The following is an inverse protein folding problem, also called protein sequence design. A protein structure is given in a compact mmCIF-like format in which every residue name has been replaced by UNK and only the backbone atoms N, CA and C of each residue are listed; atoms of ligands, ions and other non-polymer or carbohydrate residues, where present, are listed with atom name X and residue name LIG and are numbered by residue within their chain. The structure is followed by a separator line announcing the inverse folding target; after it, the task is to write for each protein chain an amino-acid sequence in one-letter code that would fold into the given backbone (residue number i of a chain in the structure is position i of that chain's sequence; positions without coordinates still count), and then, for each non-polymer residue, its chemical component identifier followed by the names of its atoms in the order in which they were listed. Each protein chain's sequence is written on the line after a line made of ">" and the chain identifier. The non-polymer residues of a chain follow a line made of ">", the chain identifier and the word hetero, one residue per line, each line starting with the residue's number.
data_IF_993665027058
#
_entry.id   IF_993665027058
#
_cell.length_a   1.000
_cell.length_b   1.000
_cell.length_c   1.000
_cell.angle_alpha   90.00
_cell.angle_beta   90.00
_cell.angle_gamma   90.00
#
_symmetry.space_group_name_H-M   'P 1'
#
loop_
_entity.id
_entity.type
_entity.pdbx_description
1 polymer ?
#
# COMPACT_ATOMS: atom_id res chain seq x y z
N UNK A 1 -9.89 -1.57 36.59
CA UNK A 1 -8.55 -1.07 35.97
C UNK A 1 -7.60 -1.97 35.67
N UNK A 2 -7.03 -2.35 36.67
CA UNK A 2 -5.65 -3.32 36.39
C UNK A 2 -5.50 -4.47 35.18
N UNK A 3 -6.91 -4.88 35.05
CA UNK A 3 -7.80 -5.61 33.81
C UNK A 3 -7.52 -5.30 32.79
N UNK A 4 -7.96 -4.15 32.93
CA UNK A 4 -8.12 -3.32 31.48
C UNK A 4 -7.17 -2.86 31.05
N UNK A 5 -6.08 -2.41 31.73
CA UNK A 5 -4.80 -1.68 31.34
C UNK A 5 -4.10 -3.20 30.87
N UNK A 6 -4.26 -4.55 31.32
CA UNK A 6 -3.52 -5.48 30.77
C UNK A 6 -4.10 -5.78 29.36
N UNK A 7 -4.97 -5.48 29.12
CA UNK A 7 -5.95 -6.06 28.16
C UNK A 7 -5.20 -5.25 26.93
N UNK A 8 -5.27 -3.73 27.39
CA UNK A 8 -4.83 -3.11 26.55
C UNK A 8 -3.41 -3.10 25.96
N UNK A 9 -2.56 -3.37 27.00
CA UNK A 9 -1.10 -3.40 26.88
C UNK A 9 -0.56 -4.89 26.05
N UNK A 10 -1.44 -5.82 26.20
CA UNK A 10 -1.77 -7.37 25.11
C UNK A 10 -1.89 -7.05 23.94
N UNK A 11 -3.26 -6.47 23.73
CA UNK A 11 -4.03 -6.21 22.38
C UNK A 11 -2.75 -5.02 21.28
N UNK A 12 -2.03 -3.88 22.39
CA UNK A 12 -0.69 -3.51 22.01
C UNK A 12 0.50 -4.03 21.56
N UNK A 13 0.53 -5.18 22.28
CA UNK A 13 2.05 -5.91 21.97
C UNK A 13 1.73 -6.56 20.21
N UNK A 14 0.38 -6.97 19.90
CA UNK A 14 0.78 -8.23 19.25
C UNK A 14 0.85 -7.96 17.90
N UNK A 15 0.20 -6.73 17.31
CA UNK A 15 -0.12 -5.78 16.10
C UNK A 15 1.35 -4.84 15.95
N UNK A 16 1.99 -4.67 16.60
CA UNK A 16 3.66 -3.91 16.51
C UNK A 16 4.05 -4.54 15.15
N UNK A 17 4.16 -5.87 14.93
CA UNK A 17 5.02 -5.77 13.97
C UNK A 17 3.82 -7.00 13.29
N UNK A 18 4.21 -7.07 11.53
CA UNK A 18 3.74 -7.78 10.65
C UNK A 18 3.77 -9.37 11.34
N UNK A 19 2.74 -10.11 10.47
CA UNK A 19 2.29 -11.10 10.85
C UNK A 19 3.28 -12.39 9.73
N UNK A 20 3.83 -11.46 8.36
CA UNK A 20 4.21 -12.19 7.29
C UNK A 20 5.26 -10.71 6.55
N UNK A 21 6.16 -10.94 6.76
CA UNK A 21 7.75 -10.05 6.01
C UNK A 21 7.91 -10.97 4.69
N UNK A 22 7.27 -10.55 3.10
CA UNK A 22 8.28 -10.59 2.42
C UNK A 22 8.99 -10.01 1.44
N UNK A 23 10.10 -10.63 0.98
CA UNK A 23 10.52 -9.80 0.30
C UNK A 23 11.20 -10.24 -1.46
N UNK A 24 11.21 -9.49 -2.07
CA UNK A 24 11.58 -9.49 -3.35
C UNK A 24 13.37 -10.52 -2.89
N UNK A 25 13.84 -10.25 -4.76
CA UNK A 25 15.12 -11.26 -4.65
C UNK A 25 16.00 -9.98 -5.12
N UNK A 26 16.10 -10.35 -7.02
CA UNK A 26 16.66 -9.22 -7.27
C UNK A 26 17.06 -7.63 -7.15
N UNK A 27 17.30 -7.20 -6.96
CA UNK A 27 17.60 -4.98 -6.55
C UNK A 27 17.68 -5.20 -5.00
N UNK A 28 16.88 -6.67 -4.60
CA UNK A 28 16.52 -6.03 -3.09
C UNK A 28 17.02 -7.59 -2.48
N UNK A 29 16.82 -8.35 -1.72
CA UNK A 29 17.76 -9.44 -1.05
C UNK A 29 19.02 -9.18 -1.47
N UNK A 30 19.78 -9.33 -3.10
CA UNK A 30 21.21 -9.61 -3.50
C UNK A 30 21.09 -8.28 -4.35
N UNK A 31 21.78 -7.45 -4.82
CA UNK A 31 22.57 -6.79 -6.06
C UNK A 31 22.06 -7.15 -7.30
N UNK A 32 21.67 -6.43 -8.28
CA UNK A 32 21.45 -7.16 -9.38
C UNK A 32 20.81 -8.10 -9.65
N UNK A 33 20.51 -9.17 -10.95
CA UNK A 33 19.40 -9.96 -11.72
C UNK A 33 20.40 -11.15 -11.38
N UNK A 34 19.49 -12.45 -10.78
CA UNK A 34 20.13 -13.74 -11.18
C UNK A 34 19.33 -14.42 -12.19
N UNK A 35 20.21 -14.21 -13.83
CA UNK A 35 20.13 -14.55 -14.63
C UNK A 35 20.00 -15.85 -15.03
N UNK A 36 19.72 -16.62 -16.42
CA UNK A 36 19.97 -17.81 -16.46
C UNK A 36 20.93 -17.54 -17.78
N UNK A 37 20.68 -16.27 -18.17
CA UNK A 37 21.88 -16.05 -19.54
C UNK A 37 23.04 -15.20 -19.25
N UNK A 38 23.12 -15.39 -18.17
CA UNK A 38 24.48 -14.76 -17.44
C UNK A 38 25.11 -16.38 -16.67
N UNK A 39 24.51 -16.93 -16.02
CA UNK A 39 24.74 -18.19 -14.90
C UNK A 39 24.24 -19.46 -16.24
N UNK A 40 25.98 -19.70 -16.02
CA UNK A 40 25.96 -20.77 -17.30
C UNK A 40 26.36 -20.94 -18.85
N UNK A 41 26.58 -19.18 -19.16
CA UNK A 41 26.84 -18.79 -20.07
C UNK A 41 28.58 -19.04 -20.86
N UNK A 42 28.12 -19.77 -21.52
CA UNK A 42 29.24 -20.59 -23.05
C UNK A 42 30.21 -21.99 -22.01
N UNK A 43 29.45 -22.32 -20.75
CA UNK A 43 29.43 -23.58 -20.41
C UNK A 43 28.68 -24.21 -19.01
N UNK A 44 27.80 -25.15 -19.58
CA UNK A 44 27.06 -25.66 -18.56
C UNK A 44 27.74 -26.99 -17.48
N UNK A 45 27.34 -27.02 -16.27
CA UNK A 45 27.30 -28.17 -15.52
C UNK A 45 26.80 -29.12 -16.57
N UNK A 46 27.47 -30.68 -17.02
CA UNK A 46 26.99 -31.70 -17.45
C UNK A 46 24.90 -31.80 -17.59
N UNK A 47 24.26 -31.68 -18.10
CA UNK A 47 22.58 -31.96 -18.33
C UNK A 47 22.12 -32.00 -17.17
N UNK A 48 21.69 -31.29 -16.41
CA UNK A 48 20.48 -31.27 -15.65
C UNK A 48 19.70 -29.94 -14.80
N UNK A 49 20.34 -29.72 -14.13
CA UNK A 49 19.55 -28.38 -13.28
C UNK A 49 20.80 -26.85 -13.29
N UNK A 50 20.40 -25.71 -13.95
CA UNK A 50 20.56 -24.63 -13.81
C UNK A 50 21.17 -24.33 -12.48
N UNK A 51 20.47 -24.60 -11.68
CA UNK A 51 20.73 -24.38 -10.29
C UNK A 51 22.30 -24.45 -9.49
N UNK A 52 22.74 -25.57 -10.11
CA UNK A 52 24.09 -26.58 -9.88
C UNK A 52 24.90 -25.14 -10.30
N UNK A 53 24.80 -24.54 -11.22
CA UNK A 53 26.13 -23.48 -11.62
C UNK A 53 26.06 -22.43 -10.32
N UNK A 54 25.35 -21.80 -9.71
CA UNK A 54 24.82 -21.65 -8.28
C UNK A 54 26.22 -21.70 -7.37
N UNK A 55 26.83 -20.83 -7.17
CA UNK A 55 27.92 -21.14 -5.26
C UNK A 55 28.24 -19.73 -5.00
N UNK A 56 29.06 -20.58 -3.64
CA UNK A 56 29.19 -18.85 -3.15
C UNK A 56 30.98 -18.97 -3.64
N UNK A 57 31.20 -17.60 -3.95
CA UNK A 57 32.18 -17.35 -4.41
C UNK A 57 33.64 -16.58 -3.17
N UNK A 58 32.31 -15.93 -2.31
CA UNK A 58 33.20 -15.44 -0.88
C UNK A 58 32.33 -15.40 -0.12
N UNK A 59 32.70 -15.13 1.40
CA UNK A 59 32.36 -14.55 2.66
C UNK A 59 32.95 -13.51 3.47
N UNK A 60 32.40 -12.31 3.35
CA UNK A 60 33.00 -11.59 4.18
C UNK A 60 32.26 -10.83 5.51
N UNK A 61 32.63 -10.08 5.90
CA UNK A 61 31.75 -9.07 7.36
C UNK A 61 31.22 -8.37 6.71
N UNK A 62 30.72 -8.07 5.13
CA UNK A 62 30.02 -6.96 4.64
C UNK A 62 28.82 -8.45 3.73
N UNK A 63 29.26 -9.35 3.60
CA UNK A 63 28.26 -10.24 2.72
C UNK A 63 28.48 -11.32 2.21
N UNK A 64 28.11 -11.49 1.34
CA UNK A 64 28.29 -12.82 0.66
C UNK A 64 28.00 -12.60 -0.91
N UNK A 65 29.19 -13.13 -1.57
CA UNK A 65 29.38 -12.86 -3.16
C UNK A 65 28.76 -14.22 -3.33
N UNK A 66 27.36 -14.33 -3.99
CA UNK A 66 27.30 -15.58 -5.05
C UNK A 66 27.45 -15.54 -6.16
N UNK A 67 28.10 -16.66 -7.38
CA UNK A 67 28.03 -16.38 -8.73
C UNK A 67 28.40 -17.88 -9.38
N UNK A 68 28.44 -18.08 -10.50
CA UNK A 68 28.74 -19.02 -11.50
C UNK A 68 30.11 -19.68 -10.86
N UNK A 69 29.82 -20.78 -10.89
CA UNK A 69 30.95 -21.98 -10.68
C UNK A 69 32.03 -22.20 -11.97
N UNK A 70 31.87 -21.20 -12.70
CA UNK A 70 32.62 -21.40 -14.31
C UNK A 70 32.75 -20.18 -14.41
N UNK A 71 31.92 -19.34 -14.40
CA UNK A 71 31.93 -17.71 -14.63
C UNK A 71 32.35 -16.49 -14.14
N UNK A 72 33.48 -17.09 -12.76
CA UNK A 72 33.74 -16.18 -11.63
C UNK A 72 34.17 -15.13 -11.87
N UNK A 73 34.55 -14.81 -13.07
CA UNK A 73 35.36 -13.41 -13.30
C UNK A 73 34.49 -12.13 -14.01
N UNK A 74 33.53 -12.58 -13.99
CA UNK A 74 32.53 -11.97 -15.10
C UNK A 74 31.41 -11.35 -13.66
N UNK A 75 31.22 -10.59 -13.86
CA UNK A 75 30.53 -9.88 -12.52
C UNK A 75 29.03 -9.65 -13.08
N UNK A 76 28.05 -9.81 -14.12
CA UNK A 76 27.26 -10.04 -14.16
C UNK A 76 26.40 -11.38 -14.15
N UNK A 77 27.31 -12.52 -14.08
CA UNK A 77 27.57 -14.17 -13.36
C UNK A 77 27.40 -13.86 -11.83
N UNK A 78 27.09 -12.47 -10.85
CA UNK A 78 27.51 -12.44 -9.85
C UNK A 78 26.44 -11.69 -9.29
N UNK A 79 26.13 -12.13 -7.73
CA UNK A 79 24.76 -11.47 -7.32
C UNK A 79 25.91 -11.16 -5.63
N UNK A 80 25.67 -10.38 -4.86
CA UNK A 80 25.90 -9.87 -3.64
C UNK A 80 24.53 -9.79 -2.79
N UNK A 81 24.77 -10.22 -1.35
CA UNK A 81 23.82 -10.55 -0.54
C UNK A 81 24.65 -9.41 0.71
N UNK A 82 23.76 -8.61 0.98
CA UNK A 82 24.37 -7.48 2.08
C UNK A 82 24.35 -8.33 3.55
N UNK A 83 25.01 -8.09 4.01
CA UNK A 83 24.60 -8.62 5.92
C UNK A 83 23.96 -8.05 6.16
N UNK A 84 23.67 -6.58 6.20
CA UNK A 84 22.59 -6.57 6.57
C UNK A 84 21.19 -7.27 6.23
N UNK A 85 21.36 -8.16 5.67
CA UNK A 85 20.09 -8.84 5.16
C UNK A 85 19.81 -9.86 6.13
N UNK A 86 21.26 -10.31 6.01
CA UNK A 86 21.17 -11.23 7.46
C UNK A 86 20.72 -10.52 8.60
N UNK A 87 21.23 -9.41 9.53
CA UNK A 87 20.60 -8.89 10.32
C UNK A 87 19.39 -8.85 10.51
N UNK A 88 18.89 -8.43 9.40
CA UNK A 88 17.07 -8.29 9.19
C UNK A 88 16.56 -9.50 10.12
N UNK A 89 16.95 -10.88 9.01
CA UNK A 89 16.74 -11.95 9.18
C UNK A 89 16.79 -12.41 10.90
N UNK A 90 18.04 -11.90 11.83
CA UNK A 90 18.03 -12.22 12.85
C UNK A 90 17.03 -11.47 13.54
N UNK A 91 17.11 -10.18 13.52
CA UNK A 91 15.66 -9.60 14.29
C UNK A 91 14.57 -9.95 13.83
N UNK A 92 13.99 -10.27 12.92
CA UNK A 92 12.79 -10.93 13.20
C UNK A 92 12.90 -12.11 13.45
N UNK A 93 13.57 -13.21 13.88
CA UNK A 93 13.61 -14.60 14.47
C UNK A 93 13.61 -14.07 15.88
N UNK A 94 14.31 -13.36 16.37
CA UNK A 94 14.21 -12.53 17.80
C UNK A 94 13.01 -11.81 18.32
N UNK A 95 12.46 -11.22 16.92
CA UNK A 95 10.71 -10.96 17.62
C UNK A 95 9.64 -12.26 17.32
N UNK A 96 9.85 -13.03 16.82
CA UNK A 96 9.18 -14.03 16.52
C UNK A 96 9.20 -15.27 18.03
N UNK A 97 7.86 -15.49 18.77
CA UNK A 97 7.74 -15.98 19.73
C UNK A 97 6.57 -16.86 19.98
N UNK A 98 7.35 -18.11 19.09
CA UNK A 98 6.11 -19.27 18.60
C UNK A 98 5.99 -19.63 20.64
N UNK A 99 4.73 -20.22 20.48
CA UNK A 99 4.39 -20.60 21.80
C UNK A 99 3.75 -19.08 22.97
N UNK A 100 4.29 -18.29 22.68
CA UNK A 100 4.03 -17.46 23.98
C UNK A 100 2.43 -16.99 23.98
N UNK A 101 2.30 -16.22 24.51
CA UNK A 101 0.65 -16.47 24.77
C UNK A 101 -0.37 -14.87 24.15
N UNK A 102 1.02 -14.91 23.33
CA UNK A 102 0.36 -13.57 22.34
C UNK A 102 0.80 -14.08 21.21
N UNK A 103 1.24 -15.34 21.08
CA UNK A 103 1.02 -16.48 19.62
C UNK A 103 1.61 -15.49 18.46
N UNK A 104 2.76 -14.79 18.75
CA UNK A 104 3.60 -13.93 17.83
C UNK A 104 4.12 -14.76 16.83
N UNK A 105 3.43 -15.68 15.79
CA UNK A 105 4.72 -16.11 14.74
C UNK A 105 4.83 -15.28 13.63
N UNK A 106 6.08 -15.15 12.67
CA UNK A 106 6.41 -13.99 12.02
C UNK A 106 6.65 -14.75 11.30
N UNK A 107 6.28 -14.59 9.73
CA UNK A 107 6.93 -15.52 8.71
C UNK A 107 7.25 -15.14 7.53
N UNK A 108 8.78 -15.10 7.73
CA UNK A 108 9.71 -14.63 6.73
C UNK A 108 9.09 -15.95 5.05
N UNK A 109 8.80 -14.97 3.66
CA UNK A 109 8.61 -15.19 2.82
C UNK A 109 9.02 -14.39 1.34
N UNK A 110 9.41 -15.71 0.59
CA UNK A 110 9.91 -14.43 -1.15
C UNK A 110 8.74 -14.30 -1.87
N UNK A 111 8.40 -13.05 -2.44
CA UNK A 111 7.85 -12.88 -3.26
C UNK A 111 8.68 -12.36 -4.37
N UNK A 112 8.94 -13.28 -5.59
CA UNK A 112 9.73 -12.71 -6.89
C UNK A 112 9.39 -12.78 -7.87
N UNK A 113 9.34 -11.88 -9.24
CA UNK A 113 9.09 -12.27 -10.15
C UNK A 113 10.03 -12.85 -11.42
N UNK A 114 11.27 -13.52 -10.38
CA UNK A 114 12.49 -14.12 -11.30
C UNK A 114 11.78 -15.95 -11.46
N UNK A 115 12.02 -16.05 -13.31
CA UNK A 115 11.61 -17.04 -13.16
C UNK A 115 12.17 -17.99 -13.01
N UNK A 116 13.69 -18.16 -12.55
CA UNK A 116 14.06 -19.76 -12.01
C UNK A 116 14.43 -19.50 -10.59
N UNK A 117 13.16 -19.96 -10.13
CA UNK A 117 13.16 -20.39 -8.93
C UNK A 117 14.05 -21.35 -8.20
N UNK A 118 14.44 -22.09 -8.62
CA UNK A 118 15.50 -23.26 -8.48
C UNK A 118 17.10 -22.42 -7.67
N UNK A 119 17.51 -21.50 -8.92
CA UNK A 119 18.63 -21.19 -8.96
C UNK A 119 18.75 -20.20 -7.76
N UNK A 120 17.49 -18.83 -7.72
CA UNK A 120 17.08 -18.73 -6.42
C UNK A 120 16.91 -18.91 -5.00
N UNK A 121 16.65 -20.11 -4.94
CA UNK A 121 16.60 -21.08 -3.55
C UNK A 121 17.91 -21.54 -3.63
N UNK A 122 18.76 -22.08 -4.48
CA UNK A 122 20.10 -22.36 -4.67
C UNK A 122 21.24 -20.97 -3.98
N UNK A 123 20.74 -19.98 -4.31
CA UNK A 123 21.65 -19.07 -4.12
C UNK A 123 21.21 -18.38 -2.97
N UNK A 124 19.95 -18.16 -1.92
CA UNK A 124 19.60 -18.34 -0.87
C UNK A 124 20.32 -19.76 0.24
N UNK A 125 20.57 -20.69 -0.21
CA UNK A 125 20.88 -22.11 0.31
C UNK A 125 22.52 -21.59 0.77
N UNK A 126 23.51 -20.98 0.16
CA UNK A 126 24.65 -20.50 0.36
C UNK A 126 24.42 -19.58 0.94
N UNK A 127 23.35 -18.99 1.71
CA UNK A 127 23.63 -17.93 2.71
C UNK A 127 23.27 -18.65 3.63
N UNK A 128 24.49 -18.37 5.12
CA UNK A 128 24.41 -18.58 6.34
C UNK A 128 24.03 -17.76 6.97
N UNK A 129 23.22 -18.06 8.11
CA UNK A 129 23.53 -17.27 9.49
C UNK A 129 23.64 -17.64 10.93
N UNK A 130 24.16 -16.88 12.06
CA UNK A 130 23.54 -17.31 13.17
C UNK A 130 22.57 -17.67 13.71
N UNK A 131 21.47 -18.37 13.43
CA UNK A 131 20.00 -18.27 14.50
C UNK A 131 20.05 -18.26 15.46
N UNK A 132 19.48 -17.10 16.15
CA UNK A 132 19.17 -16.96 17.64
C UNK A 132 18.73 -18.46 18.16
N UNK A 133 18.04 -19.05 17.36
CA UNK A 133 16.86 -20.23 18.09
C UNK A 133 17.49 -21.79 17.35
N UNK A 134 18.95 -21.56 16.48
CA UNK A 134 18.72 -23.03 16.15
C UNK A 134 20.44 -23.14 16.05
N UNK A 135 21.10 -21.90 16.56
CA UNK A 135 22.45 -22.27 16.26
C UNK A 135 23.27 -21.44 15.10
N UNK A 136 24.40 -21.41 14.80
CA UNK A 136 25.84 -21.23 13.96
C UNK A 136 25.29 -22.29 12.82
N UNK A 137 25.22 -21.39 11.12
CA UNK A 137 25.29 -22.18 10.01
C UNK A 137 23.80 -22.51 9.55
N UNK A 138 22.81 -22.01 10.42
CA UNK A 138 21.47 -22.03 9.91
C UNK A 138 21.26 -21.39 8.13
N UNK A 139 20.88 -22.18 7.45
CA UNK A 139 20.71 -21.79 6.15
C UNK A 139 19.42 -20.79 5.90
N UNK A 140 19.44 -19.17 5.08
CA UNK A 140 18.29 -18.75 4.81
C UNK A 140 16.99 -19.21 4.50
N UNK A 141 17.02 -20.32 3.52
CA UNK A 141 16.58 -21.23 3.03
C UNK A 141 15.20 -21.89 4.25
N UNK A 142 15.96 -22.41 5.02
CA UNK A 142 15.26 -23.36 6.79
C UNK A 142 14.73 -22.40 7.60
N UNK A 143 14.68 -21.11 6.97
CA UNK A 143 13.68 -19.66 7.57
C UNK A 143 12.29 -19.86 6.83
N UNK A 144 12.72 -19.04 5.53
CA UNK A 144 11.42 -19.03 4.57
C UNK A 144 10.22 -20.03 4.37
N UNK A 145 9.47 -19.52 4.97
CA UNK A 145 8.04 -20.30 5.15
C UNK A 145 7.16 -20.53 3.73
N UNK A 146 7.65 -19.83 2.92
CA UNK A 146 6.72 -19.74 1.78
C UNK A 146 7.64 -19.09 0.31
N UNK A 147 7.65 -19.59 -0.65
CA UNK A 147 8.93 -19.11 -1.52
C UNK A 147 7.50 -18.82 -3.14
N UNK A 148 7.19 -18.06 -3.26
CA UNK A 148 6.71 -17.67 -4.14
C UNK A 148 7.45 -17.17 -5.10
N UNK A 149 7.69 -17.59 -6.64
CA UNK A 149 8.67 -17.15 -7.90
C UNK A 149 8.57 -18.43 -8.81
N UNK A 150 9.11 -17.83 -9.97
CA UNK A 150 8.90 -18.77 -11.05
C UNK A 150 7.73 -18.28 -12.26
N UNK A 151 7.51 -16.97 -12.17
CA UNK A 151 6.36 -16.43 -13.12
C UNK A 151 6.73 -15.01 -13.21
N UNK A 152 7.65 -14.34 -14.48
CA UNK A 152 7.34 -12.74 -14.99
C UNK A 152 6.24 -12.13 -14.83
N UNK A 153 5.33 -12.72 -15.58
CA UNK A 153 4.16 -12.18 -15.81
C UNK A 153 3.29 -12.35 -14.57
N UNK A 154 3.23 -13.23 -13.40
CA UNK A 154 2.32 -12.84 -12.59
C UNK A 154 2.90 -11.61 -11.11
N UNK A 155 1.24 -10.93 -11.16
CA UNK A 155 1.40 -9.60 -10.86
C UNK A 155 1.59 -10.02 -8.79
N UNK A 156 2.60 -9.33 -8.21
CA UNK A 156 2.64 -9.32 -7.05
C UNK A 156 1.14 -9.64 -6.53
N UNK A 157 0.41 -8.80 -6.85
CA UNK A 157 -1.19 -9.19 -5.64
C UNK A 157 -1.57 -10.45 -5.84
N UNK A 158 -1.23 -11.42 -6.70
CA UNK A 158 -1.56 -12.46 -6.96
C UNK A 158 -0.66 -13.30 -5.74
N UNK A 159 0.75 -13.31 -5.62
CA UNK A 159 1.45 -13.86 -4.77
C UNK A 159 1.18 -13.38 -3.35
N UNK A 160 0.53 -12.54 -3.06
CA UNK A 160 0.01 -12.10 -2.01
C UNK A 160 -1.54 -12.73 -1.35
N UNK A 161 -2.35 -13.22 -2.71
CA UNK A 161 -3.51 -14.02 -2.42
C UNK A 161 -2.81 -15.51 -2.17
N UNK A 162 -1.85 -16.03 -2.37
CA UNK A 162 -1.06 -17.40 -2.55
C UNK A 162 -0.81 -17.56 -1.05
N UNK A 163 -0.07 -16.20 -0.45
CA UNK A 163 0.18 -16.28 1.07
C UNK A 163 -1.19 -16.21 1.93
N UNK A 164 -2.06 -15.62 1.48
CA UNK A 164 -3.43 -15.61 2.68
C UNK A 164 -3.60 -17.10 2.43
N UNK A 165 -4.16 -17.39 1.29
CA UNK A 165 -4.31 -18.90 1.65
C UNK A 165 -3.50 -20.18 1.73
N UNK A 166 -2.36 -20.27 1.87
CA UNK A 166 -1.58 -20.94 2.48
C UNK A 166 -1.51 -20.51 4.06
N UNK A 167 -1.37 -19.47 3.91
CA UNK A 167 -2.04 -19.27 5.90
C UNK A 167 -3.00 -20.11 6.11
N UNK A 168 -4.38 -19.76 5.51
CA UNK A 168 -5.52 -20.36 5.65
C UNK A 168 -5.39 -21.74 5.48
N UNK A 169 -5.11 -22.47 4.84
CA UNK A 169 -4.39 -23.98 4.98
C UNK A 169 -4.39 -24.52 6.13
N UNK A 170 -2.78 -23.18 6.63
CA UNK A 170 -2.45 -23.97 7.92
C UNK A 170 -3.18 -23.61 9.19
N UNK A 171 -4.38 -23.26 9.21
CA UNK A 171 -5.48 -22.95 9.50
C UNK A 171 -5.13 -21.46 10.82
N UNK A 172 -3.93 -20.58 10.31
CA UNK A 172 -3.57 -19.46 10.44
C UNK A 172 -3.67 -18.54 9.79
N UNK A 173 -5.31 -17.99 9.77
CA UNK A 173 -5.55 -17.04 8.49
C UNK A 173 -4.73 -15.61 9.35
N UNK A 174 -4.48 -15.09 8.18
CA UNK A 174 -3.61 -13.91 8.13
C UNK A 174 -4.21 -12.98 7.25
N UNK A 175 -4.51 -11.68 7.46
CA UNK A 175 -4.88 -10.89 6.45
C UNK A 175 -3.76 -10.27 5.81
N UNK A 176 -3.85 -10.23 4.53
CA UNK A 176 -2.91 -9.05 3.79
C UNK A 176 -2.83 -7.88 4.22
N UNK A 177 -3.33 -7.04 5.35
CA UNK A 177 -3.13 -6.58 5.76
C UNK A 177 -2.20 -6.10 7.23
N UNK A 178 -1.87 -7.12 7.10
CA UNK A 178 -0.68 -7.32 8.99
C UNK A 178 0.74 -8.27 7.67
N UNK A 179 0.61 -7.79 6.62
CA UNK A 179 1.39 -8.09 5.56
C UNK A 179 2.90 -6.84 5.61
N UNK A 180 3.84 -7.27 5.41
CA UNK A 180 5.10 -6.23 5.00
C UNK A 180 5.75 -7.05 3.72
N UNK A 181 5.68 -6.07 2.48
CA UNK A 181 6.51 -6.30 1.32
C UNK A 181 7.98 -5.36 1.26
N UNK A 182 8.59 -6.20 1.08
CA UNK A 182 10.34 -5.31 0.62
C UNK A 182 10.56 -5.19 -0.92
N UNK A 183 10.73 -4.08 -1.40
CA UNK A 183 10.88 -4.50 -2.94
C UNK A 183 11.89 -3.44 -3.62
N UNK A 184 12.34 -3.65 -4.71
CA UNK A 184 12.90 -2.53 -5.46
C UNK A 184 12.34 -1.55 -6.42
N UNK A 185 10.96 -2.16 -7.13
CA UNK A 185 10.42 -2.32 -8.19
C UNK A 185 9.15 -1.64 -7.73
N UNK A 186 8.81 0.00 -8.26
CA UNK A 186 7.78 0.87 -8.06
C UNK A 186 6.53 0.11 -8.69
N UNK A 187 6.22 -0.63 -9.69
CA UNK A 187 5.07 -1.26 -9.94
C UNK A 187 4.35 -2.19 -9.31
N UNK A 188 5.60 -2.88 -8.20
CA UNK A 188 4.36 -3.46 -7.70
C UNK A 188 3.73 -3.25 -5.93
N UNK A 189 4.28 -1.83 -6.23
CA UNK A 189 3.23 -0.90 -4.95
C UNK A 189 1.56 -1.18 -5.08
N UNK A 190 1.38 -1.96 -6.14
CA UNK A 190 0.15 -2.16 -6.60
C UNK A 190 -0.31 -3.31 -4.96
N UNK A 191 0.53 -4.11 -4.83
CA UNK A 191 -0.25 -4.75 -3.49
C UNK A 191 -1.01 -3.87 -2.34
N UNK A 192 -0.23 -2.98 -2.32
CA UNK A 192 -0.58 -1.71 -1.08
C UNK A 192 -2.12 -1.32 -1.43
N UNK A 193 -2.07 -1.13 -2.73
CA UNK A 193 -3.18 -0.70 -3.27
C UNK A 193 -4.54 -1.50 -3.08
N UNK A 194 -4.25 -2.55 -3.44
CA UNK A 194 -5.03 -3.91 -3.70
C UNK A 194 -5.54 -5.05 -3.10
N UNK A 195 -4.17 -5.13 -2.35
CA UNK A 195 -4.51 -6.39 -1.03
C UNK A 195 -4.56 -5.74 0.26
N UNK A 196 -3.80 -4.58 0.57
CA UNK A 196 -3.67 -3.76 1.48
C UNK A 196 -2.70 -4.03 2.36
N UNK A 197 -1.50 -5.05 1.66
CA UNK A 197 -0.09 -5.23 2.08
C UNK A 197 0.45 -3.86 2.75
N UNK A 198 1.05 -3.89 3.42
CA UNK A 198 2.54 -2.44 3.30
C UNK A 198 3.28 -2.79 2.77
N UNK A 199 3.54 -1.99 1.55
CA UNK A 199 4.88 -1.63 0.48
C UNK A 199 6.08 -0.87 0.86
N UNK A 200 7.46 -1.27 1.47
CA UNK A 200 8.07 -0.44 1.52
C UNK A 200 9.29 -0.39 0.21
N UNK A 201 9.31 0.08 -0.96
CA UNK A 201 10.66 0.53 -1.65
C UNK A 201 11.69 0.57 -1.03
N UNK A 202 12.76 -0.60 -1.63
CA UNK A 202 14.01 -0.11 -1.25
C UNK A 202 14.55 1.04 -1.96
N UNK A 203 15.20 1.70 -0.93
CA UNK A 203 15.76 3.41 -1.98
C UNK A 203 16.45 3.61 -3.13
N UNK A 204 18.15 2.65 -3.20
CA UNK A 204 18.76 2.10 -3.64
C UNK A 204 19.05 0.63 -4.74
N UNK A 205 18.11 0.74 -5.52
CA UNK A 205 17.96 -0.78 -6.03
C UNK A 205 19.95 -1.09 -6.49
N UNK A 206 20.11 -2.03 -6.30
CA UNK A 206 21.23 -3.01 -6.35
C UNK A 206 22.01 -3.01 -5.51
N UNK A 207 21.76 -2.26 -4.35
CA UNK A 207 22.90 -2.89 -2.98
C UNK A 207 22.34 -3.95 -2.36
N UNK A 208 21.43 -4.65 -2.52
CA UNK A 208 20.65 -4.82 -1.88
C UNK A 208 19.81 -4.03 -0.70
N UNK A 209 18.85 -4.77 0.21
CA UNK A 209 18.40 -4.34 1.30
C UNK A 209 19.19 -3.61 2.84
N UNK A 210 18.89 -2.72 3.01
CA UNK A 210 19.94 -2.38 4.48
C UNK A 210 19.02 -2.44 5.39
N UNK A 211 19.82 -2.34 6.78
CA UNK A 211 19.00 -2.25 8.28
C UNK A 211 18.49 -1.17 8.24
N UNK A 212 18.74 0.10 7.52
CA UNK A 212 17.79 1.12 7.79
C UNK A 212 16.55 1.34 6.75
N UNK A 213 16.55 0.27 5.64
CA UNK A 213 15.53 0.15 4.79
C UNK A 213 14.43 -0.74 5.93
N UNK A 214 14.70 -1.75 6.32
CA UNK A 214 14.36 -2.38 7.35
C UNK A 214 13.63 -2.16 8.35
N UNK A 215 14.33 -1.00 9.19
CA UNK A 215 13.57 -0.16 10.15
C UNK A 215 12.53 0.52 9.51
N UNK A 216 12.83 1.19 8.55
CA UNK A 216 11.94 2.20 7.80
C UNK A 216 10.43 1.55 7.39
N UNK A 217 10.73 0.51 6.76
CA UNK A 217 9.57 -0.11 6.29
C UNK A 217 8.77 -0.84 7.55
N UNK A 218 9.30 -1.07 8.42
CA UNK A 218 9.03 -1.34 9.93
C UNK A 218 7.63 -0.53 10.53
N UNK A 219 8.53 0.99 10.45
CA UNK A 219 7.71 2.19 11.24
C UNK A 219 6.74 2.71 10.46
N UNK A 220 6.80 2.59 8.80
CA UNK A 220 5.95 2.54 7.97
C UNK A 220 4.69 1.57 8.23
N UNK A 221 4.97 -0.05 8.72
CA UNK A 221 4.19 -0.83 8.81
C UNK A 221 3.12 -0.11 9.81
N UNK A 222 3.78 0.21 11.30
CA UNK A 222 3.18 0.41 12.35
C UNK A 222 2.70 1.89 12.04
N UNK A 223 2.69 2.91 11.56
CA UNK A 223 1.63 3.72 10.94
C UNK A 223 0.95 3.27 10.52
N UNK A 224 0.80 2.23 9.51
CA UNK A 224 -0.45 1.41 9.21
C UNK A 224 -1.47 1.06 10.16
N UNK A 225 -0.47 0.40 11.08
CA UNK A 225 -1.72 -0.35 12.26
C UNK A 225 -2.12 0.68 13.30
N UNK A 226 -1.40 1.64 13.37
CA UNK A 226 -1.75 2.76 14.37
C UNK A 226 -3.06 3.18 14.23
N UNK A 227 -3.44 3.94 13.26
CA UNK A 227 -4.70 4.54 12.75
C UNK A 227 -5.87 3.27 12.89
N UNK A 228 -5.16 1.87 12.61
CA UNK A 228 -5.99 1.20 12.46
C UNK A 228 -7.20 0.18 13.56
N UNK A 229 -6.04 0.51 15.04
CA UNK A 229 -6.54 0.31 16.67
C UNK A 229 -7.97 1.36 16.72
N UNK A 230 -7.90 2.07 16.18
CA UNK A 230 -9.50 2.89 16.80
C UNK A 230 -10.69 2.29 15.60
N UNK A 231 -10.58 1.84 14.43
CA UNK A 231 -11.77 0.86 13.51
C UNK A 231 -12.28 -0.17 14.69
N UNK A 232 -13.58 -0.34 14.77
CA UNK A 232 -14.18 -1.53 15.41
C UNK A 232 -14.30 -2.52 14.91
N UNK A 233 -13.65 -4.11 15.60
CA UNK A 233 -13.49 -5.15 15.22
C UNK A 233 -14.79 -5.63 14.16
N UNK A 234 -15.96 -5.41 14.92
CA UNK A 234 -17.13 -5.52 14.34
C UNK A 234 -17.97 -4.83 13.91
N UNK A 235 -18.22 -4.62 13.06
CA UNK A 235 -18.32 -3.17 11.69
C UNK A 235 -19.30 -2.20 12.45
N UNK A 236 -19.19 -1.16 12.28
CA UNK A 236 -20.22 0.17 12.47
C UNK A 236 -20.52 0.31 14.48
N UNK A 237 -19.63 0.73 15.35
CA UNK A 237 -19.77 1.52 16.62
C UNK A 237 -20.98 2.46 15.89
N UNK A 238 -22.33 1.95 16.10
CA UNK A 238 -23.23 3.16 15.30
C UNK A 238 -23.42 4.52 16.25
N UNK A 239 -22.94 4.59 17.82
CA UNK A 239 -23.01 5.71 18.05
C UNK A 239 -21.73 7.26 17.80
N UNK A 240 -20.60 6.67 16.48
CA UNK A 240 -19.59 7.61 16.51
C UNK A 240 -19.40 7.52 14.67
N UNK A 241 -20.53 7.42 14.12
CA UNK A 241 -20.46 7.25 12.87
C UNK A 241 -20.34 8.76 12.18
N UNK A 242 -19.23 9.18 11.41
CA UNK A 242 -19.28 10.87 11.12
C UNK A 242 -19.56 10.96 9.47
N UNK A 243 -20.75 11.65 8.83
CA UNK A 243 -20.99 11.58 7.64
C UNK A 243 -19.61 12.61 6.61
N UNK A 244 -18.83 11.96 6.29
CA UNK A 244 -17.58 12.77 5.71
C UNK A 244 -17.84 13.50 4.01
N UNK A 245 -18.98 12.77 3.37
CA UNK A 245 -19.17 13.38 2.23
C UNK A 245 -20.16 12.41 1.13
N UNK A 246 -19.92 12.75 0.16
CA UNK A 246 -20.70 11.91 -1.33
C UNK A 246 -19.41 11.71 -2.47
N UNK A 247 -19.89 10.20 -2.63
CA UNK A 247 -19.06 9.37 -3.86
C UNK A 247 -19.82 9.47 -4.73
N UNK A 248 -19.68 9.81 -6.44
CA UNK A 248 -20.41 9.22 -7.51
C UNK A 248 -19.45 7.76 -7.76
N UNK A 249 -20.57 6.99 -8.02
CA UNK A 249 -20.35 5.67 -8.68
C UNK A 249 -21.09 4.77 -9.69
N UNK A 250 -20.19 4.04 -10.37
CA UNK A 250 -21.32 2.69 -10.59
C UNK A 250 -21.86 1.48 -9.76
N UNK A 251 -22.81 1.28 -10.01
CA UNK A 251 -23.47 -0.06 -9.25
C UNK A 251 -22.97 -0.80 -8.49
N UNK A 252 -21.49 -1.28 -9.05
CA UNK A 252 -20.83 -2.70 -8.14
C UNK A 252 -19.72 -1.48 -7.36
N UNK A 253 -19.50 -0.55 -7.69
CA UNK A 253 -18.48 0.03 -6.83
C UNK A 253 -19.46 0.56 -5.52
N UNK A 254 -20.61 1.13 -5.94
CA UNK A 254 -21.54 1.89 -4.86
C UNK A 254 -21.96 0.61 -4.09
N UNK A 255 -21.86 -0.73 -4.67
CA UNK A 255 -22.25 -1.61 -3.25
C UNK A 255 -21.16 -2.26 -3.01
N UNK A 256 -19.61 -2.36 -2.92
CA UNK A 256 -18.48 -2.59 -2.56
C UNK A 256 -18.20 -1.33 -1.36
N UNK A 257 -18.47 -0.34 -1.47
CA UNK A 257 -19.05 0.98 -0.44
C UNK A 257 -19.57 1.33 0.68
N UNK A 258 -20.76 0.32 0.01
CA UNK A 258 -21.61 0.11 1.32
C UNK A 258 -21.59 -1.49 2.15
N UNK A 259 -20.92 -2.24 1.24
CA UNK A 259 -20.41 -3.27 1.96
C UNK A 259 -19.21 -2.59 3.21
N UNK A 260 -18.48 -1.61 2.88
CA UNK A 260 -16.84 -0.77 3.56
C UNK A 260 -16.13 -1.51 2.96
N UNK A 261 -16.03 -2.60 1.81
CA UNK A 261 -14.90 -2.48 0.90
C UNK A 261 -14.52 -1.06 -0.13
N UNK A 262 -12.97 -1.66 -0.15
CA UNK A 262 -12.52 -0.35 -1.31
C UNK A 262 -13.13 -1.10 -2.44
N UNK A 263 -13.18 0.32 -3.78
CA UNK A 263 -13.30 -0.36 -4.97
C UNK A 263 -12.76 -0.92 -5.59
N UNK A 264 -13.07 -1.56 -6.78
CA UNK A 264 -12.25 -2.35 -7.91
C UNK A 264 -11.17 -1.63 -8.41
N UNK A 265 -10.26 -1.77 -9.07
CA UNK A 265 -9.46 -1.57 -9.98
C UNK A 265 -10.71 -1.14 -11.48
N UNK A 266 -9.94 0.13 -12.02
CA UNK A 266 -10.74 1.04 -12.91
C UNK A 266 -9.84 1.56 -13.81
N UNK A 267 -10.48 1.51 -14.91
CA UNK A 267 -9.99 2.16 -16.34
C UNK A 267 -10.15 3.67 -16.16
N UNK A 268 -11.03 4.13 -15.15
CA UNK A 268 -11.69 5.23 -15.23
C UNK A 268 -10.60 5.98 -14.68
N UNK A 269 -10.63 7.42 -15.45
CA UNK A 269 -9.62 9.02 -15.32
C UNK A 269 -9.40 9.51 -13.83
N UNK A 270 -8.31 9.28 -13.48
CA UNK A 270 -8.47 10.11 -11.83
C UNK A 270 -7.15 10.81 -12.08
N UNK A 271 -7.18 12.06 -11.24
CA UNK A 271 -6.04 13.13 -11.63
C UNK A 271 -5.19 12.74 -10.22
N UNK A 272 -5.78 11.88 -9.21
CA UNK A 272 -4.84 11.19 -8.36
C UNK A 272 -4.77 9.87 -8.01
N UNK A 273 -4.68 9.31 -9.62
CA UNK A 273 -4.10 7.66 -9.51
C UNK A 273 -5.69 6.49 -8.87
N UNK A 274 -5.82 5.95 -8.24
CA UNK A 274 -6.28 4.64 -7.75
C UNK A 274 -6.98 5.40 -6.93
N UNK A 275 -7.01 6.56 -6.44
CA UNK A 275 -8.33 6.75 -5.60
C UNK A 275 -9.39 6.99 -5.65
N UNK A 276 -10.16 6.89 -4.51
CA UNK A 276 -11.45 7.57 -4.42
C UNK A 276 -12.00 8.30 -4.20
N UNK A 277 -12.85 8.93 -5.22
CA UNK A 277 -13.23 10.65 -5.16
C UNK A 277 -14.20 11.08 -4.42
N UNK A 278 -14.01 11.94 -3.21
CA UNK A 278 -15.30 12.23 -2.80
C UNK A 278 -15.37 13.44 -2.25
N UNK A 279 -16.42 14.17 -2.65
CA UNK A 279 -17.06 15.46 -2.73
C UNK A 279 -17.63 16.00 -1.53
N UNK A 280 -18.02 17.47 -1.45
CA UNK A 280 -18.75 17.82 0.07
C UNK A 280 -19.68 18.13 -0.80
N UNK A 281 -20.02 18.74 -1.34
CA UNK A 281 -21.30 18.98 -2.01
C UNK A 281 -22.33 17.74 -3.14
N UNK A 282 -22.88 17.32 -2.80
CA UNK A 282 -23.74 16.10 -3.22
C UNK A 282 -23.89 16.18 -5.00
N UNK A 283 -24.37 17.57 -5.46
CA UNK A 283 -24.04 17.70 -6.63
C UNK A 283 -23.03 17.36 -7.60
N UNK A 284 -21.86 17.61 -6.70
CA UNK A 284 -20.64 17.33 -7.17
C UNK A 284 -20.48 15.40 -7.64
N UNK A 285 -20.77 14.87 -6.48
CA UNK A 285 -20.91 13.37 -6.60
C UNK A 285 -21.92 12.88 -7.82
N UNK A 286 -23.08 13.42 -7.94
CA UNK A 286 -23.76 13.16 -8.71
C UNK A 286 -23.40 13.46 -10.39
N UNK A 287 -22.82 14.77 -10.58
CA UNK A 287 -22.10 14.78 -11.73
C UNK A 287 -20.80 13.77 -12.46
N UNK A 288 -20.06 13.19 -11.40
CA UNK A 288 -19.42 12.29 -11.35
C UNK A 288 -19.74 10.95 -11.83
N UNK A 289 -21.12 10.80 -10.66
CA UNK A 289 -21.74 9.69 -11.41
C UNK A 289 -22.11 9.55 -12.75
N UNK A 290 -22.60 10.50 -13.04
CA UNK A 290 -23.10 10.51 -14.89
C UNK A 290 -22.34 10.24 -15.90
N UNK A 291 -20.76 11.13 -15.44
CA UNK A 291 -19.68 11.40 -16.18
C UNK A 291 -19.23 10.12 -16.72
N UNK A 292 -18.96 9.68 -17.96
CA UNK A 292 -18.80 8.36 -18.53
C UNK A 292 -20.09 7.37 -19.15
N UNK A 293 -21.31 7.67 -18.50
CA UNK A 293 -22.47 6.81 -18.02
C UNK A 293 -23.40 7.10 -18.05
N UNK A 294 -23.62 8.13 -19.11
CA UNK A 294 -24.55 9.15 -19.51
C UNK A 294 -25.68 8.27 -20.25
N UNK A 295 -25.62 7.24 -20.97
CA UNK A 295 -26.13 6.29 -21.27
C UNK A 295 -26.67 4.50 -20.49
N UNK A 296 -26.18 5.11 -18.98
CA UNK A 296 -26.38 3.93 -18.41
C UNK A 296 -27.31 3.93 -17.19
N UNK A 297 -28.18 4.96 -16.93
CA UNK A 297 -28.94 5.93 -15.94
C UNK A 297 -29.07 4.46 -14.73
N UNK A 298 -29.46 3.32 -15.27
CA UNK A 298 -29.30 2.55 -14.02
C UNK A 298 -28.00 2.35 -13.13
N UNK A 299 -26.97 2.42 -13.68
CA UNK A 299 -25.59 1.89 -13.23
C UNK A 299 -25.24 3.61 -12.53
N UNK A 300 -25.95 4.54 -12.46
CA UNK A 300 -25.34 5.48 -11.83
C UNK A 300 -26.13 5.60 -10.50
N UNK A 301 -25.28 5.68 -9.17
CA UNK A 301 -24.93 5.41 -7.98
C UNK A 301 -24.01 6.90 -7.25
N UNK A 302 -25.10 7.50 -6.15
CA UNK A 302 -24.61 8.46 -5.66
C UNK A 302 -24.01 7.41 -3.92
N UNK A 303 -22.94 7.80 -3.28
CA UNK A 303 -22.86 7.15 -2.00
C UNK A 303 -22.56 8.57 -0.94
N UNK A 304 -23.31 8.09 0.21
CA UNK A 304 -22.98 8.70 0.89
C UNK A 304 -22.14 8.56 1.64
N UNK A 305 -20.73 9.05 2.11
CA UNK A 305 -19.75 8.40 2.84
C UNK A 305 -19.45 8.64 3.86
N UNK A 306 -19.24 7.85 4.91
CA UNK A 306 -19.10 7.47 6.40
C UNK A 306 -18.02 7.00 6.85
N UNK A 307 -17.06 7.54 8.01
CA UNK A 307 -16.43 7.25 8.87
C UNK A 307 -16.62 5.92 9.82
N UNK A 308 -16.25 5.00 10.29
CA UNK A 308 -16.33 4.15 11.01
C UNK A 308 -15.58 3.74 12.14
N UNK A 309 -14.87 5.61 12.38
CA UNK A 309 -15.03 5.81 14.03
C UNK A 309 -13.98 7.32 13.47
N UNK A 310 -14.51 8.01 14.29
CA UNK A 310 -14.87 9.43 14.15
C UNK A 310 -12.66 9.72 14.72
N UNK A 311 -12.38 8.96 15.50
CA UNK A 311 -11.30 9.04 16.38
C UNK A 311 -10.14 8.19 15.66
N UNK A 312 -10.48 7.50 15.21
CA UNK A 312 -9.69 7.24 13.72
C UNK A 312 -9.49 8.11 12.84
N UNK A 313 -10.20 8.64 12.19
CA UNK A 313 -10.23 9.91 11.16
C UNK A 313 -9.82 11.15 11.96
N UNK A 314 -9.59 11.02 13.04
CA UNK A 314 -8.79 12.63 13.70
C UNK A 314 -7.56 12.22 13.77
N UNK A 315 -7.59 10.77 13.98
CA UNK A 315 -5.53 10.65 14.09
C UNK A 315 -5.14 10.57 12.44
N UNK A 316 -5.83 10.31 11.74
CA UNK A 316 -4.87 9.77 10.25
C UNK A 316 -4.89 11.55 10.20
N UNK A 317 -3.64 11.32 9.81
CA UNK A 317 -2.73 12.75 8.81
C UNK A 317 -3.76 13.14 7.43
N UNK A 318 -3.68 14.71 7.33
CA UNK A 318 -4.68 15.08 6.43
C UNK A 318 -3.68 16.44 5.92
N UNK A 319 -3.78 16.07 4.60
CA UNK A 319 -2.98 17.74 3.74
C UNK A 319 -4.00 18.26 3.02
N UNK A 320 -3.68 19.29 2.24
CA UNK A 320 -4.65 19.66 1.61
C UNK A 320 -3.43 20.48 0.46
N UNK A 321 -3.94 20.14 -0.92
CA UNK A 321 -2.95 20.11 -2.19
C UNK A 321 -3.15 21.16 -3.26
N UNK A 322 -2.39 22.17 -3.65
CA UNK A 322 -2.76 23.48 -4.53
C UNK A 322 -3.25 22.22 -5.62
N UNK A 323 -4.67 22.66 -5.99
CA UNK A 323 -5.38 22.06 -7.05
C UNK A 323 -4.59 22.12 -8.49
N UNK A 324 -3.29 22.14 -8.96
CA UNK A 324 -2.50 22.44 -10.27
C UNK A 324 -1.13 22.12 -9.91
N UNK A 325 -0.54 21.34 -10.89
CA UNK A 325 0.79 21.09 -11.17
C UNK A 325 1.46 19.86 -11.04
N UNK A 326 2.16 19.63 -10.37
CA UNK A 326 3.31 18.32 -10.05
C UNK A 326 2.85 17.76 -8.91
N UNK A 327 1.32 17.73 -8.42
CA UNK A 327 0.77 17.39 -7.14
C UNK A 327 -0.20 16.32 -7.96
N UNK A 328 -0.79 16.17 -9.17
CA UNK A 328 -1.45 15.47 -9.53
C UNK A 328 -0.48 14.02 -10.42
N UNK A 329 -1.59 12.77 -10.43
CA UNK A 329 -1.08 11.66 -10.72
C UNK A 329 -1.68 11.15 -11.98
N UNK A 330 -1.66 11.43 -13.43
CA UNK A 330 -2.29 10.95 -14.37
C UNK A 330 -2.43 9.18 -14.71
N UNK A 331 -3.32 8.41 -14.06
CA UNK A 331 -3.22 6.78 -14.02
C UNK A 331 -4.04 6.41 -15.69
N UNK A 332 -4.90 7.61 -16.36
CA UNK A 332 -5.21 7.13 -17.68
C UNK A 332 -3.68 7.06 -18.67
N UNK A 333 -3.40 7.64 -18.70
CA UNK A 333 -1.96 7.85 -19.93
C UNK A 333 -0.45 7.67 -19.70
N UNK A 334 -1.15 6.69 -18.42
CA UNK A 334 0.06 5.94 -17.65
C UNK A 334 0.47 4.57 -17.33
N UNK A 335 1.40 4.00 -17.42
CA UNK A 335 1.50 2.33 -17.58
C UNK A 335 1.37 2.69 -15.71
N UNK A 336 0.96 1.21 -15.44
CA UNK A 336 1.18 0.86 -14.10
C UNK A 336 2.56 1.44 -13.14
N UNK A 337 3.56 1.09 -13.62
CA UNK A 337 4.80 1.88 -13.05
C UNK A 337 4.76 3.22 -13.30
N UNK A 338 4.67 3.52 -14.30
CA UNK A 338 4.73 5.18 -14.04
C UNK A 338 3.48 5.67 -13.22
N UNK A 339 2.80 5.23 -12.94
CA UNK A 339 1.35 5.46 -11.89
C UNK A 339 2.25 5.62 -10.10
N UNK A 340 2.69 4.16 -10.28
CA UNK A 340 3.23 3.99 -9.14
C UNK A 340 4.70 4.70 -8.91
N UNK A 341 5.37 5.16 -9.58
CA UNK A 341 6.52 5.91 -9.13
C UNK A 341 6.06 7.73 -8.90
N UNK A 342 5.04 7.97 -9.61
CA UNK A 342 4.40 9.31 -9.78
C UNK A 342 3.78 9.67 -8.10
N UNK A 343 3.49 8.18 -7.57
CA UNK A 343 2.69 7.61 -6.41
C UNK A 343 4.02 8.10 -5.12
N UNK A 344 5.22 7.70 -5.74
CA UNK A 344 6.39 7.64 -4.59
C UNK A 344 6.92 9.18 -4.36
N UNK A 345 7.06 10.00 -5.93
CA UNK A 345 7.38 11.21 -5.97
C UNK A 345 6.38 12.49 -5.02
N UNK A 346 5.11 11.96 -5.13
CA UNK A 346 4.10 12.47 -4.24
C UNK A 346 4.59 12.20 -2.98
N UNK A 347 4.83 10.86 -2.34
CA UNK A 347 4.52 10.46 -1.11
C UNK A 347 5.68 11.41 -0.61
N UNK A 348 7.01 11.47 -1.41
CA UNK A 348 7.94 12.19 -0.98
C UNK A 348 7.83 13.65 -0.74
N UNK A 349 7.00 14.14 -1.96
CA UNK A 349 6.51 15.49 -1.56
C UNK A 349 5.69 16.17 -0.65
N UNK A 350 5.11 15.00 -0.13
CA UNK A 350 4.11 15.05 0.94
C UNK A 350 4.83 15.16 2.36
N UNK A 351 5.90 14.79 2.48
CA UNK A 351 6.90 14.55 3.67
C UNK A 351 7.28 15.50 3.87
N UNK A 352 8.13 16.01 2.67
CA UNK A 352 8.99 17.61 2.40
C UNK A 352 7.99 18.70 2.85
N UNK A 353 6.17 18.84 2.30
CA UNK A 353 5.97 19.85 2.70
C UNK A 353 5.08 20.25 3.72
N UNK A 354 4.66 18.58 4.25
CA UNK A 354 3.80 18.93 5.03
C UNK A 354 4.01 18.15 6.51
N UNK A 355 5.33 17.21 6.35
CA UNK A 355 6.47 16.50 7.55
C UNK A 355 4.97 15.12 7.86
N UNK A 356 4.68 14.89 6.76
CA UNK A 356 3.42 13.56 6.98
C UNK A 356 4.23 12.73 5.91
N UNK A 357 4.07 11.35 6.76
CA UNK A 357 4.04 10.17 5.87
C UNK A 357 3.04 9.23 6.24
N UNK A 358 2.62 8.66 4.98
CA UNK A 358 1.83 7.82 4.65
C UNK A 358 1.14 6.60 5.70
N UNK A 359 0.07 6.51 5.91
CA UNK A 359 -0.85 6.73 5.31
C UNK A 359 -1.81 8.22 5.55
N UNK A 360 -2.14 9.15 4.74
CA UNK A 360 -2.77 10.02 4.77
C UNK A 360 -3.94 10.29 3.66
N UNK A 361 -4.93 11.35 4.13
CA UNK A 361 -5.83 11.92 3.22
C UNK A 361 -5.49 12.96 2.96
N UNK A 362 -5.49 12.94 1.62
CA UNK A 362 -5.65 14.29 0.88
C UNK A 362 -6.61 15.28 0.54
N UNK A 363 -6.70 16.76 0.19
CA UNK A 363 -7.66 17.15 0.23
C UNK A 363 -7.03 18.14 -1.39
N UNK A 364 -8.11 18.25 -2.02
CA UNK A 364 -7.28 19.30 -3.07
C UNK A 364 -8.62 20.62 -3.26
N UNK A 365 -8.71 21.68 -4.49
CA UNK A 365 -9.66 22.16 -5.06
C UNK A 365 -9.86 21.64 -6.60
N UNK A 366 -10.75 21.82 -7.43
CA UNK A 366 -11.28 21.50 -8.75
C UNK A 366 -11.48 22.13 -9.08
N UNK A 367 -11.20 22.70 -10.49
CA UNK A 367 -12.32 24.10 -11.00
C UNK A 367 -13.28 23.08 -11.70
N UNK A 368 -14.10 24.35 -11.69
CA UNK A 368 -15.36 23.95 -12.32
C UNK A 368 -15.43 22.93 -14.01
N UNK A 369 -15.95 22.08 -14.33
CA UNK A 369 -15.50 20.92 -15.55
C UNK A 369 -16.80 21.81 -16.39
N UNK A 370 -16.65 20.95 -17.66
CA UNK A 370 -17.75 21.28 -18.89
C UNK A 370 -18.84 20.65 -18.27
N UNK A 371 -20.03 20.65 -18.67
CA UNK A 371 -21.55 20.58 -18.06
C UNK A 371 -21.85 21.08 -16.61
N UNK A 372 -20.78 21.72 -15.76
CA UNK A 372 -20.97 21.99 -14.56
C UNK A 372 -22.05 23.30 -14.17
N UNK A 373 -23.02 23.71 -14.81
CA UNK A 373 -23.34 25.38 -15.22
C UNK A 373 -24.02 25.67 -14.25
N UNK A 374 -24.37 25.39 -13.25
CA UNK A 374 -24.84 25.09 -11.78
C UNK A 374 -23.83 26.20 -11.12
N UNK A 375 -22.60 25.76 -11.20
CA UNK A 375 -21.43 26.12 -10.35
C UNK A 375 -20.91 27.26 -11.22
N UNK A 376 -20.73 28.83 -10.75
CA UNK A 376 -20.59 30.14 -11.16
C UNK A 376 -18.87 29.90 -11.90
N UNK A 377 -18.75 30.17 -13.00
CA UNK A 377 -17.64 30.79 -13.84
C UNK A 377 -16.23 31.08 -12.69
N UNK A 378 -15.04 30.68 -12.58
CA UNK A 378 -13.97 30.79 -12.06
C UNK A 378 -14.29 30.44 -10.30
N UNK A 379 -14.98 29.64 -9.85
CA UNK A 379 -15.04 29.38 -8.57
C UNK A 379 -14.56 27.18 -8.70
N UNK A 380 -14.49 27.17 -7.84
CA UNK A 380 -13.47 25.50 -7.51
C UNK A 380 -14.68 24.74 -6.57
N UNK A 381 -14.64 23.50 -6.59
CA UNK A 381 -15.15 22.80 -5.53
C UNK A 381 -14.18 21.85 -5.12
N UNK A 382 -14.63 21.59 -3.68
CA UNK A 382 -13.50 20.69 -2.58
C UNK A 382 -14.17 19.17 -2.90
N UNK A 383 -12.67 18.70 -3.14
CA UNK A 383 -12.49 16.80 -3.52
C UNK A 383 -11.40 16.55 -2.75
N UNK A 384 -11.75 15.39 -1.67
CA UNK A 384 -11.15 14.33 -1.22
C UNK A 384 -10.75 13.01 -1.43
N UNK A 385 -9.48 12.91 -1.54
CA UNK A 385 -9.04 11.66 -2.06
C UNK A 385 -8.44 10.49 -1.08
N UNK A 386 -9.27 9.55 -1.05
CA UNK A 386 -8.87 8.82 -0.29
C UNK A 386 -8.59 7.33 -1.02
N UNK A 387 -7.01 6.76 -0.61
CA UNK A 387 -6.25 6.06 -1.29
C UNK A 387 -6.86 4.55 -0.88
N UNK A 388 -6.79 3.81 -1.88
CA UNK A 388 -7.34 2.43 -1.31
C UNK A 388 -7.15 1.65 -0.14
N UNK A 389 -5.88 1.50 0.42
CA UNK A 389 -5.28 1.58 1.99
C UNK A 389 -5.83 1.96 2.90
N UNK A 390 -6.57 3.06 2.81
CA UNK A 390 -7.14 3.74 4.01
C UNK A 390 -8.98 3.29 3.66
N UNK A 391 -9.69 2.93 2.71
CA UNK A 391 -10.99 2.95 1.70
C UNK A 391 -11.59 2.10 2.63
N UNK A 392 -10.88 0.40 2.85
CA UNK A 392 -12.10 -0.69 3.43
C UNK A 392 -11.72 -0.98 4.92
N UNK A 393 -10.88 -0.22 5.11
CA UNK A 393 -10.17 0.10 6.69
C UNK A 393 -10.86 0.93 7.25
N UNK A 394 -11.63 2.41 6.91
CA UNK A 394 -12.27 3.58 7.46
C UNK A 394 -13.46 4.09 7.13
N UNK A 395 -13.68 3.46 6.49
CA UNK A 395 -14.74 3.83 5.66
C UNK A 395 -15.95 3.09 4.90
N UNK A 396 -17.42 3.73 5.04
CA UNK A 396 -18.34 2.38 4.56
C UNK A 396 -19.26 3.83 3.78
N UNK A 397 -20.34 3.28 3.13
CA UNK A 397 -21.13 4.30 2.71
C UNK A 397 -22.72 3.25 2.54
N UNK A 398 -23.82 5.05 2.54
CA UNK A 398 -25.77 4.33 2.33
C UNK A 398 -25.33 4.34 0.60
N UNK A 399 -25.43 3.67 0.17
CA UNK A 399 -26.27 3.72 -1.96
C UNK A 399 -27.13 3.79 -1.83
N UNK A 400 -27.00 4.62 -2.84
CA UNK A 400 -28.51 5.74 -3.38
C UNK A 400 -28.69 5.52 -5.24
N UNK A 401 -29.67 5.24 -5.71
CA UNK A 401 -29.43 5.05 -7.33
C UNK A 401 -29.68 6.99 -7.38
N UNK A 402 -29.32 7.13 -8.49
CA UNK A 402 -28.94 8.06 -8.54
C UNK A 402 -30.84 9.06 -8.77
N UNK A 403 -31.13 8.26 -9.61
CA UNK A 403 -32.45 8.58 -10.35
C UNK A 403 -33.80 8.26 -8.97
N UNK A 404 -33.89 8.00 -7.64
CA UNK A 404 -34.06 8.46 -6.67
C UNK A 404 -34.30 9.45 -5.70
N UNK A 405 -32.55 9.95 -5.84
CA UNK A 405 -32.40 11.19 -5.26
C UNK A 405 -31.94 12.43 -5.73
N UNK A 406 -31.98 12.71 -6.83
CA UNK A 406 -31.40 13.35 -7.67
C UNK A 406 -32.18 15.13 -7.59
N UNK A 407 -33.41 14.41 -7.83
CA UNK A 407 -34.40 16.01 -7.06
C UNK A 407 -34.59 16.22 -5.69
N UNK A 408 -33.99 15.60 -4.96
CA UNK A 408 -33.84 15.84 -3.55
C UNK A 408 -32.53 16.34 -3.46
N UNK A 409 -31.21 16.01 -4.27
CA UNK A 409 -29.70 16.82 -4.28
C UNK A 409 -30.17 18.25 -4.71
N UNK A 410 -31.05 18.05 -5.96
CA UNK A 410 -30.71 19.29 -6.44
C UNK A 410 -31.90 20.65 -5.82
N UNK A 411 -32.87 20.51 -5.28
CA UNK A 411 -33.73 21.26 -4.42
C UNK A 411 -32.67 21.80 -2.74
N UNK A 412 -32.12 20.79 -2.73
CA UNK A 412 -30.94 21.13 -1.35
C UNK A 412 -31.53 20.49 -0.07
N UNK A 413 -32.43 19.68 -0.11
CA UNK A 413 -32.82 18.26 0.77
C UNK A 413 -32.06 18.76 2.22
N UNK A 414 -32.79 18.71 3.16
CA UNK A 414 -31.75 18.61 4.38
C UNK A 414 -30.82 17.34 4.48
N UNK A 415 -31.34 16.40 4.31
CA UNK A 415 -30.71 14.89 4.13
C UNK A 415 -29.76 14.86 3.35
N UNK A 416 -29.43 15.56 2.00
CA UNK A 416 -28.18 15.84 1.30
C UNK A 416 -27.49 17.37 1.41
N UNK A 417 -26.56 17.44 2.58
CA UNK A 417 -26.19 18.77 3.04
C UNK A 417 -24.92 18.74 2.21
N UNK A 418 -24.51 20.34 1.83
CA UNK A 418 -23.24 20.87 1.64
C UNK A 418 -22.46 20.65 2.62
N UNK A 419 -20.92 19.61 2.67
CA UNK A 419 -20.80 19.69 4.45
C UNK A 419 -19.52 20.49 4.56
N UNK A 420 -18.82 21.72 3.33
CA UNK A 420 -18.22 22.33 3.17
C UNK A 420 -16.73 22.81 3.85
N UNK A 421 -16.42 21.41 3.48
CA UNK A 421 -14.86 21.51 4.00
C UNK A 421 -13.89 22.23 4.67
N UNK A 422 -13.60 23.17 3.69
CA UNK A 422 -12.93 24.49 3.53
C UNK A 422 -13.06 24.59 4.76
N UNK A 423 -14.54 24.71 6.16
CA UNK A 423 -14.89 25.45 7.49
C UNK A 423 -14.08 24.51 8.46
N UNK A 424 -13.49 23.61 8.05
CA UNK A 424 -12.91 22.44 9.13
C UNK A 424 -11.34 21.59 8.94
N UNK A 425 -10.94 22.88 8.44
CA UNK A 425 -9.55 22.74 8.18
C UNK A 425 -8.73 22.70 9.60
N UNK A 426 -8.91 23.25 10.72
CA UNK A 426 -8.23 23.57 11.54
C UNK A 426 -9.28 22.67 12.61
N UNK A 427 -10.47 22.45 12.44
CA UNK A 427 -10.87 21.02 13.30
C UNK A 427 -10.38 20.02 12.72
N UNK A 428 -10.31 19.40 12.04
CA UNK A 428 -9.69 18.19 11.41
C UNK A 428 -8.20 18.11 11.50
N UNK A 429 -7.42 19.26 11.51
CA UNK A 429 -6.47 19.21 11.65
C UNK A 429 -5.90 19.16 10.10
N UNK A 430 -6.20 19.77 9.50
CA UNK A 430 -5.78 19.47 8.08
C UNK A 430 -4.69 20.41 7.96
N UNK A 431 -3.15 19.83 7.40
CA UNK A 431 -2.23 20.65 7.32
C UNK A 431 -2.30 21.68 6.04
N UNK A 432 -1.99 22.51 5.62
CA UNK A 432 -1.82 23.37 4.40
C UNK A 432 -0.46 23.98 4.67
N UNK A 433 0.42 23.45 3.40
CA UNK A 433 1.76 24.22 2.88
C UNK A 433 1.12 25.79 2.29
N UNK A 434 2.84 26.26 2.14
CA UNK A 434 2.66 28.07 1.78
C UNK A 434 1.97 27.90 0.15
N UNK A 435 2.46 26.86 -0.71
CA UNK A 435 1.71 27.09 -2.03
C UNK A 435 0.23 26.42 -1.68
N UNK A 436 -0.25 26.17 -1.18
CA UNK A 436 -2.00 25.81 -0.63
C UNK A 436 -2.35 27.17 -0.20
N UNK A 437 -1.83 27.86 0.84
CA UNK A 437 -2.45 29.34 1.23
C UNK A 437 -2.24 30.18 -0.12
N UNK A 438 -1.42 30.32 -0.85
CA UNK A 438 -1.47 31.15 -2.07
C UNK A 438 -2.45 31.01 -3.20
N UNK A 439 -2.79 29.09 -3.55
CA UNK A 439 -3.48 29.11 -3.98
C UNK A 439 -4.69 29.39 -3.52
N UNK A 440 -5.28 29.49 -2.72
CA UNK A 440 -6.46 29.87 -1.87
C UNK A 440 -6.75 31.55 -1.83
N UNK A 441 -5.88 31.86 -1.61
CA UNK A 441 -5.86 33.74 -1.46
C UNK A 441 -6.04 33.97 -3.27
N UNK A 442 -5.29 33.38 -4.02
CA UNK A 442 -5.27 33.90 -5.39
C UNK A 442 -6.75 33.33 -6.19
N UNK A 443 -7.61 32.59 -5.30
CA UNK A 443 -9.19 32.48 -5.76
C UNK A 443 -9.87 33.33 -4.60
N UNK A 444 -9.42 34.00 -3.31
CA UNK A 444 -10.39 34.69 -2.76
C UNK A 444 -10.96 34.16 -1.90
N UNK A 445 -10.19 32.52 -1.63
CA UNK A 445 -11.29 31.33 -0.74
C UNK A 445 -10.51 31.26 0.42
N UNK A 446 -11.45 31.53 1.32
CA UNK A 446 -11.22 31.31 3.10
C UNK A 446 -11.22 29.82 3.51
N UNK A 447 -10.44 29.93 4.52
CA UNK A 447 -9.54 28.72 4.78
C UNK A 447 -9.06 28.16 6.26
#
# INVERSE_FOLDING_TARGET
>A
MASLITGLIKALGSDIYPKLVAFDLDGTTWDGWLNEHEFGKNGWVTEGKKEDNVTLLSKSNDGFLIGDVKNKKYKQAQVWVPYDFIKILQDIRKQTKPNSSDNMNIDVCISSKNTHKDMCVRALWHVEYDDPKRGKGTRVTDIIKYFEAGNEHQPKTEHFDNFERWNQDKGRPTSQKKMLLFDDKAENMDVEQWNGVTFFKIAKPGRGITYDDYKNGLKLYRSFMEWRRYIPASGAESSRVQHIGYVGADMLNAQRYAEGKRRTRTDRAARWGYAMYVADDPRIAAFFSKMGRENTPDDQYIVKLYVRSSQAFDFISKVWYPSKGSWQINNVHSTMEETCQAQEKLDKKVMEKFNVSKPYLSFSKHGKMAGMDWIKEGTRFNEMIVYPQIQDAMFFGEAHKLSDVEGLINSGDANWPHLKWHRNIKPWGIKLCAETKADFDKYGERY
#
